data_IF_223270778108
#
_entry.id   IF_223270778108
#
_cell.length_a   1.000
_cell.length_b   1.000
_cell.length_c   1.000
_cell.angle_alpha   90.00
_cell.angle_beta   90.00
_cell.angle_gamma   90.00
#
_symmetry.space_group_name_H-M   'P 1'
#
loop_
_entity.id
_entity.type
_entity.pdbx_description
1 polymer ?
#
# COMPACT_ATOMS: atom_id res chain seq x y z
N UNK A 1 11.91 0.90 -14.15
CA UNK A 1 12.48 2.34 -12.92
C UNK A 1 13.94 2.14 -13.19
N UNK A 2 14.76 1.65 -13.14
CA UNK A 2 16.27 1.74 -13.85
C UNK A 2 16.55 2.48 -14.93
N UNK A 3 15.61 1.93 -15.94
CA UNK A 3 16.00 2.51 -17.00
C UNK A 3 15.38 4.11 -17.67
N UNK A 4 14.22 4.36 -16.75
CA UNK A 4 13.97 6.14 -16.64
C UNK A 4 14.74 6.82 -16.27
N UNK A 5 15.25 7.68 -16.90
CA UNK A 5 15.99 8.73 -16.61
C UNK A 5 17.65 9.00 -17.04
N UNK A 6 18.27 9.86 -17.23
CA UNK A 6 19.31 10.37 -17.45
C UNK A 6 20.62 9.14 -16.29
N UNK A 7 21.49 8.99 -16.73
CA UNK A 7 22.82 8.37 -15.85
C UNK A 7 22.49 9.97 -14.25
N UNK A 8 22.44 8.88 -13.27
CA UNK A 8 22.68 9.95 -11.80
C UNK A 8 23.64 10.40 -11.88
N UNK A 9 23.54 11.90 -11.71
CA UNK A 9 24.80 13.15 -11.61
C UNK A 9 25.29 12.84 -10.32
N UNK A 10 25.10 12.04 -9.29
CA UNK A 10 25.46 12.26 -7.78
C UNK A 10 25.25 10.87 -7.05
N UNK A 11 26.00 10.00 -6.24
CA UNK A 11 25.97 9.24 -5.26
C UNK A 11 24.53 8.75 -5.13
N UNK A 12 23.79 7.71 -5.08
CA UNK A 12 22.50 7.27 -4.92
C UNK A 12 22.14 7.15 -3.69
N UNK A 13 21.19 7.10 -2.90
CA UNK A 13 20.63 6.54 -1.73
C UNK A 13 19.08 5.96 -2.00
N UNK A 14 19.14 5.17 -1.57
CA UNK A 14 17.62 4.01 -1.86
C UNK A 14 17.50 3.67 -0.31
N UNK A 15 15.89 4.33 -0.48
CA UNK A 15 15.36 4.77 0.31
C UNK A 15 14.36 3.60 0.85
N UNK A 16 14.06 3.17 1.99
CA UNK A 16 13.54 1.91 2.82
C UNK A 16 13.64 0.75 1.54
N UNK A 17 15.50 0.74 1.38
CA UNK A 17 15.26 -0.23 0.54
C UNK A 17 15.58 -2.05 0.62
N UNK A 18 15.14 -2.62 2.03
CA UNK A 18 15.20 -3.95 2.06
C UNK A 18 15.97 -4.92 1.98
N UNK A 19 16.31 -5.66 1.04
CA UNK A 19 18.17 -6.63 0.64
C UNK A 19 18.16 -5.62 -0.19
N UNK A 20 18.18 -4.67 -0.50
CA UNK A 20 18.93 -3.35 -1.59
C UNK A 20 19.10 -4.01 -3.04
N UNK A 21 18.01 -4.86 -3.96
CA UNK A 21 17.85 -4.79 -4.70
C UNK A 21 18.02 -4.03 -5.79
N UNK A 22 17.13 -2.96 -5.34
CA UNK A 22 17.24 -1.96 -6.70
C UNK A 22 18.42 -1.40 -6.93
N UNK A 23 18.75 -0.76 -5.71
CA UNK A 23 20.37 0.07 -5.56
C UNK A 23 21.72 -0.84 -6.25
N UNK A 24 21.83 -2.21 -5.79
CA UNK A 24 22.59 -3.52 -6.57
C UNK A 24 22.27 -3.32 -7.95
N UNK A 25 21.20 -2.90 -8.59
CA UNK A 25 20.54 -2.97 -10.00
C UNK A 25 21.66 -1.73 -10.81
N UNK A 26 20.89 -0.48 -9.91
CA UNK A 26 21.63 0.44 -10.20
C UNK A 26 23.22 0.79 -10.37
N UNK A 27 23.46 0.44 -9.27
CA UNK A 27 24.88 0.43 -9.04
C UNK A 27 25.61 -0.47 -10.41
N UNK A 28 25.40 -1.37 -10.68
CA UNK A 28 25.39 -2.36 -11.43
C UNK A 28 25.05 -1.99 -12.79
N UNK A 29 24.12 -1.28 -13.53
CA UNK A 29 24.17 -0.70 -14.85
C UNK A 29 24.60 1.02 -14.56
N UNK A 30 24.78 1.59 -13.76
CA UNK A 30 25.41 2.93 -14.09
C UNK A 30 26.70 3.43 -13.31
N UNK A 31 27.48 2.27 -12.98
CA UNK A 31 28.39 2.30 -11.86
C UNK A 31 28.42 3.23 -11.26
N UNK A 32 27.54 3.55 -10.30
CA UNK A 32 27.46 4.63 -8.96
C UNK A 32 27.82 3.79 -7.96
N UNK A 33 28.36 4.42 -7.05
CA UNK A 33 27.88 4.23 -5.28
C UNK A 33 26.27 4.33 -4.82
N UNK A 34 26.24 3.41 -3.74
CA UNK A 34 25.05 3.29 -3.93
C UNK A 34 24.72 3.10 -2.14
N UNK A 35 24.16 4.23 -1.39
CA UNK A 35 23.80 3.67 -0.49
C UNK A 35 22.41 3.17 0.29
N UNK A 36 21.68 2.13 0.88
CA UNK A 36 20.84 1.35 0.71
C UNK A 36 20.21 1.49 2.12
N UNK A 37 19.34 2.34 2.35
CA UNK A 37 18.91 2.44 3.87
C UNK A 37 17.52 1.72 4.15
N UNK A 38 17.69 1.02 5.37
CA UNK A 38 16.68 0.11 5.66
C UNK A 38 16.63 -0.01 6.85
N UNK A 39 15.43 -0.40 7.87
CA UNK A 39 15.37 -0.66 9.37
C UNK A 39 15.70 -1.58 9.97
N UNK A 40 15.52 -2.75 9.06
CA UNK A 40 15.77 -4.17 9.54
C UNK A 40 16.70 -4.83 9.93
N UNK A 41 17.98 -4.87 11.13
CA UNK A 41 19.20 -5.31 10.37
C UNK A 41 19.51 -6.97 10.12
N UNK A 42 18.21 -7.52 9.94
CA UNK A 42 18.55 -8.60 8.73
C UNK A 42 18.38 -8.42 7.53
N UNK A 43 17.36 -7.77 6.83
CA UNK A 43 17.32 -7.33 5.68
C UNK A 43 18.96 -6.45 5.25
N UNK A 44 19.14 -5.42 6.46
CA UNK A 44 20.41 -4.74 6.41
C UNK A 44 21.97 -5.91 6.02
N UNK A 45 21.68 -6.63 6.54
CA UNK A 45 22.54 -7.74 6.70
C UNK A 45 22.59 -9.05 5.80
N UNK A 46 21.65 -9.20 4.82
CA UNK A 46 21.46 -10.00 4.09
C UNK A 46 21.68 -9.13 2.64
N UNK A 47 21.40 -7.81 2.68
CA UNK A 47 21.65 -6.68 1.85
C UNK A 47 23.29 -6.66 1.51
N UNK A 48 23.93 -6.69 2.45
CA UNK A 48 24.70 -6.39 2.71
C UNK A 48 26.04 -7.66 2.01
N UNK A 49 25.44 -8.79 2.55
CA UNK A 49 26.11 -10.12 1.93
C UNK A 49 25.57 -10.39 0.59
N UNK A 50 24.54 -9.92 -0.35
CA UNK A 50 24.08 -10.28 -1.53
C UNK A 50 25.23 -9.14 -2.39
N UNK A 51 25.57 -7.47 -1.86
CA UNK A 51 26.48 -6.74 -2.60
C UNK A 51 27.88 -7.40 -2.21
N UNK A 52 28.13 -8.18 -1.27
CA UNK A 52 29.96 -8.93 -1.32
C UNK A 52 29.52 -9.97 -2.38
N UNK A 53 28.65 -10.49 -2.45
CA UNK A 53 29.21 -11.34 -3.23
C UNK A 53 28.76 -11.32 -5.02
N UNK A 54 27.98 -9.88 -5.17
CA UNK A 54 27.95 -9.11 -6.68
C UNK A 54 29.31 -8.49 -6.73
N UNK A 55 30.16 -8.78 -6.00
CA UNK A 55 31.52 -7.34 -5.77
C UNK A 55 30.78 -6.25 -6.77
N UNK A 56 29.78 -5.45 -5.87
CA UNK A 56 28.74 -4.57 -6.11
C UNK A 56 29.29 -3.29 -5.22
N UNK A 57 29.74 -2.06 -5.40
CA UNK A 57 29.65 -0.94 -4.39
C UNK A 57 28.04 -0.39 -4.21
N UNK A 58 27.94 -1.35 -3.15
CA UNK A 58 26.79 -0.82 -2.31
C UNK A 58 26.91 -1.05 -0.89
N UNK A 59 26.64 -0.16 -0.19
CA UNK A 59 26.69 0.13 1.62
C UNK A 59 25.39 0.10 2.04
N UNK A 60 25.14 -1.10 3.38
CA UNK A 60 23.83 -1.11 4.15
C UNK A 60 23.79 -0.02 4.80
N UNK A 61 23.21 0.78 5.08
CA UNK A 61 22.83 2.06 6.64
C UNK A 61 21.52 1.07 7.10
N UNK A 62 21.69 0.42 8.22
CA UNK A 62 21.02 0.23 8.99
C UNK A 62 20.14 1.09 10.22
N UNK A 63 19.23 2.35 9.57
CA UNK A 63 18.51 3.53 10.11
C UNK A 63 17.42 3.65 9.83
N UNK A 64 16.43 4.52 10.61
CA UNK A 64 14.74 4.59 10.61
C UNK A 64 14.53 5.64 9.67
N UNK A 65 14.24 5.31 8.40
CA UNK A 65 13.60 6.51 7.55
C UNK A 65 12.75 7.59 8.11
N UNK A 66 12.13 7.84 9.25
CA UNK A 66 11.23 8.43 10.03
C UNK A 66 12.12 9.19 11.18
N UNK A 67 12.75 8.59 11.57
CA UNK A 67 13.78 9.21 12.17
C UNK A 67 14.58 10.46 11.94
N UNK A 68 14.64 11.82 12.55
CA UNK A 68 15.01 12.93 12.00
C UNK A 68 16.42 13.50 11.44
N UNK A 69 17.10 12.03 12.14
CA UNK A 69 18.92 12.18 11.57
C UNK A 69 18.73 11.62 10.04
N UNK A 70 17.82 10.85 9.55
CA UNK A 70 17.48 10.38 8.30
C UNK A 70 17.65 11.09 7.60
N UNK A 71 17.22 12.43 7.70
CA UNK A 71 17.90 13.37 7.13
C UNK A 71 19.21 13.82 6.21
N UNK A 72 19.25 13.48 6.93
CA UNK A 72 21.43 13.92 6.87
C UNK A 72 21.63 13.31 5.30
N UNK A 73 21.48 12.17 5.67
CA UNK A 73 21.97 11.15 4.47
C UNK A 73 21.49 11.43 3.08
N UNK A 74 20.75 12.41 3.04
CA UNK A 74 20.20 12.72 1.53
C UNK A 74 20.90 13.40 0.88
N UNK A 75 21.66 14.54 1.84
CA UNK A 75 22.72 15.37 1.21
C UNK A 75 23.18 15.10 0.23
N UNK A 76 23.60 15.97 -0.79
CA UNK A 76 24.29 15.89 -2.28
C UNK A 76 24.42 14.26 -2.74
N UNK A 77 23.32 13.70 -2.63
CA UNK A 77 22.80 12.15 -3.24
C UNK A 77 21.09 12.58 -4.11
N UNK A 78 21.87 11.94 -5.09
CA UNK A 78 19.82 11.31 -5.82
C UNK A 78 19.20 10.27 -4.87
N UNK A 79 18.02 10.44 -4.52
CA UNK A 79 16.90 9.83 -3.76
C UNK A 79 16.33 8.89 -4.60
N UNK A 80 16.60 7.76 -4.37
CA UNK A 80 15.45 6.93 -5.12
C UNK A 80 14.79 5.86 -4.38
N UNK A 81 13.47 5.60 -4.42
CA UNK A 81 12.47 5.24 -3.65
C UNK A 81 11.22 4.38 -4.10
N UNK A 82 11.61 2.98 -4.58
CA UNK A 82 10.36 2.04 -4.80
C UNK A 82 9.73 1.15 -3.59
N UNK A 83 8.83 1.77 -3.73
CA UNK A 83 7.65 0.84 -2.35
C UNK A 83 7.97 1.70 -1.04
N UNK A 84 8.71 2.79 -0.96
CA UNK A 84 8.76 3.37 0.21
C UNK A 84 7.11 3.94 0.49
N UNK A 85 6.51 3.53 1.40
CA UNK A 85 4.97 3.27 1.72
C UNK A 85 4.58 4.35 2.47
N UNK A 86 3.86 5.45 1.56
CA UNK A 86 2.62 5.88 2.68
C UNK A 86 3.48 7.27 2.73
N UNK A 87 3.85 7.44 4.38
CA UNK A 87 4.90 8.20 5.49
C UNK A 87 6.11 8.40 4.70
N UNK A 88 6.78 7.18 4.15
CA UNK A 88 7.79 7.14 4.07
C UNK A 88 8.33 8.16 2.23
N UNK A 89 7.24 7.97 1.32
CA UNK A 89 7.71 8.35 0.99
C UNK A 89 7.56 10.05 0.76
N UNK A 90 6.46 10.24 1.67
CA UNK A 90 6.07 11.62 1.97
C UNK A 90 6.88 12.77 2.47
N UNK A 91 7.50 12.19 3.38
CA UNK A 91 8.27 12.80 4.23
C UNK A 91 9.67 13.03 3.41
N UNK A 92 10.16 12.25 2.63
CA UNK A 92 11.03 12.94 1.45
C UNK A 92 10.47 14.12 0.81
N UNK A 93 9.56 14.34 0.35
CA UNK A 93 9.07 15.50 -0.12
C UNK A 93 8.88 17.11 0.91
N UNK A 94 8.42 16.69 2.02
CA UNK A 94 8.11 17.58 3.32
C UNK A 94 9.37 18.25 3.55
N UNK A 95 10.53 17.17 3.43
CA UNK A 95 12.07 17.81 3.97
C UNK A 95 12.84 18.34 2.49
N UNK A 96 12.31 18.04 1.28
CA UNK A 96 12.82 18.46 0.10
C UNK A 96 13.87 19.84 -0.07
N UNK A 97 13.40 20.85 0.63
CA UNK A 97 13.66 22.02 0.87
C UNK A 97 14.94 22.38 1.80
N UNK A 98 15.27 21.20 2.73
CA UNK A 98 16.00 21.39 4.07
C UNK A 98 17.08 20.29 3.40
N UNK A 99 16.83 19.64 2.47
CA UNK A 99 18.16 18.00 2.58
C UNK A 99 19.32 18.04 2.14
N UNK A 100 19.03 19.22 1.30
CA UNK A 100 19.73 19.11 0.38
C UNK A 100 20.18 17.63 -0.57
N UNK A 101 19.27 17.37 -1.15
CA UNK A 101 19.10 16.66 -1.79
C UNK A 101 19.62 16.46 -3.29
N UNK A 102 20.26 16.01 -4.09
CA UNK A 102 20.18 16.42 -5.62
C UNK A 102 19.23 16.06 -6.88
N UNK A 103 18.27 15.05 -6.13
CA UNK A 103 17.08 14.90 -7.10
C UNK A 103 16.32 13.34 -6.38
N UNK A 104 15.48 13.79 -6.65
CA UNK A 104 14.44 12.49 -6.53
C UNK A 104 13.75 11.64 -7.37
N UNK A 105 14.04 10.41 -7.25
CA UNK A 105 13.14 9.00 -8.06
C UNK A 105 12.09 8.64 -7.43
N UNK A 106 10.90 9.02 -7.34
CA UNK A 106 9.71 8.07 -6.24
C UNK A 106 8.69 7.35 -7.36
N UNK A 107 8.55 5.91 -7.03
CA UNK A 107 7.47 5.40 -7.60
C UNK A 107 6.66 5.61 -6.55
N UNK A 108 5.49 6.43 -5.92
CA UNK A 108 4.98 6.17 -4.52
C UNK A 108 3.90 4.65 -4.86
N UNK A 109 3.58 4.05 -3.57
CA UNK A 109 2.23 3.31 -3.40
C UNK A 109 2.11 3.10 -2.15
N UNK A 110 0.94 2.27 -1.48
CA UNK A 110 0.37 2.40 -0.45
C UNK A 110 -0.14 3.44 0.73
N UNK A 111 -0.55 4.67 -0.12
CA UNK A 111 -1.05 6.05 0.49
C UNK A 111 -1.41 6.34 1.42
N UNK A 112 -2.09 5.00 2.04
CA UNK A 112 -2.95 5.31 3.27
C UNK A 112 -2.19 5.13 4.53
N UNK A 113 -0.96 4.47 4.38
CA UNK A 113 0.23 4.16 5.29
C UNK A 113 0.79 5.39 5.66
N UNK A 114 0.78 5.63 7.27
CA UNK A 114 1.00 6.20 8.19
C UNK A 114 0.16 8.13 7.80
N UNK A 115 -0.76 7.68 7.27
CA UNK A 115 -2.01 9.05 6.61
C UNK A 115 -2.71 9.60 8.07
N UNK A 116 -2.35 8.54 8.81
CA UNK A 116 -3.80 9.46 10.44
C UNK A 116 -5.39 9.21 9.82
N UNK A 117 -5.84 10.14 10.40
CA UNK A 117 -7.52 10.26 9.70
C UNK A 117 -7.90 10.85 9.00
N UNK A 118 -6.73 11.38 8.17
CA UNK A 118 -6.84 12.22 7.25
C UNK A 118 -5.39 12.44 6.36
N UNK A 119 -5.58 12.53 5.36
CA UNK A 119 -4.15 13.05 4.19
C UNK A 119 -3.84 14.20 4.22
N UNK A 120 -2.86 14.48 4.54
CA UNK A 120 -1.78 16.21 4.41
C UNK A 120 -1.64 16.03 3.27
N UNK A 121 -2.00 16.89 2.31
CA UNK A 121 -1.20 17.58 1.25
C UNK A 121 -0.06 18.09 0.91
N UNK A 122 0.45 17.55 0.21
CA UNK A 122 2.22 18.12 0.01
C UNK A 122 2.18 19.55 -0.99
N UNK A 123 1.65 20.09 -1.39
CA UNK A 123 1.02 20.94 -2.57
C UNK A 123 0.40 21.76 -1.66
N UNK A 124 0.46 23.61 -1.70
CA UNK A 124 -0.84 24.24 -1.76
C UNK A 124 -1.88 24.31 -1.97
N UNK A 125 -1.58 23.81 -3.20
CA UNK A 125 -2.88 24.03 -4.02
C UNK A 125 -3.73 22.51 -3.98
N UNK A 126 -3.42 21.94 -2.96
CA UNK A 126 -4.08 20.70 -3.10
C UNK A 126 -5.30 20.83 -2.13
N UNK A 127 -6.55 20.51 -2.65
CA UNK A 127 -7.67 21.27 -1.69
C UNK A 127 -8.69 20.03 -1.29
N UNK A 128 -8.38 18.68 -1.92
CA UNK A 128 -8.66 17.36 -1.86
C UNK A 128 -9.04 16.76 -0.22
N UNK A 129 -10.38 16.83 0.09
CA UNK A 129 -9.96 15.52 1.40
C UNK A 129 -10.53 14.38 1.69
N UNK A 130 -9.76 13.41 2.00
CA UNK A 130 -8.75 11.89 2.05
C UNK A 130 -8.72 11.54 3.07
N UNK A 131 -9.63 10.73 3.77
CA UNK A 131 -9.14 9.78 4.57
C UNK A 131 -8.86 8.50 4.02
N UNK A 132 -8.24 7.81 5.09
CA UNK A 132 -7.38 6.59 4.38
C UNK A 132 -8.43 5.69 3.86
N UNK A 133 -9.44 5.30 4.01
CA UNK A 133 -10.53 4.24 3.05
C UNK A 133 -10.58 5.15 1.51
N UNK A 134 -10.48 6.33 1.16
CA UNK A 134 -10.77 7.02 0.32
C UNK A 134 -8.64 6.30 -0.45
N UNK A 135 -7.74 7.18 0.28
CA UNK A 135 -6.07 5.93 0.28
C UNK A 135 -6.59 5.25 -0.43
N UNK A 136 -7.17 3.71 0.29
CA UNK A 136 -7.29 2.00 0.11
C UNK A 136 -7.39 2.30 -1.63
N UNK A 137 -8.75 3.10 -2.01
CA UNK A 137 -9.04 2.67 -3.16
C UNK A 137 -7.98 3.17 -4.17
N UNK A 138 -7.28 3.98 -3.95
CA UNK A 138 -6.10 4.51 -4.80
C UNK A 138 -5.19 3.06 -5.23
N UNK A 139 -5.18 2.08 -3.97
CA UNK A 139 -3.90 1.06 -4.10
C UNK A 139 -4.51 -0.39 -4.04
N UNK A 140 -6.51 -0.21 -4.31
CA UNK A 140 -7.03 -1.24 -4.48
C UNK A 140 -7.15 -2.60 -6.17
N UNK A 141 -5.99 -3.58 -5.98
CA UNK A 141 -6.07 -3.98 -7.11
C UNK A 141 -6.38 -5.57 -7.37
N UNK A 142 -7.01 -5.45 -8.02
CA UNK A 142 -7.85 -7.49 -8.36
C UNK A 142 -7.66 -7.95 -9.44
N UNK A 143 -6.88 -7.46 -10.53
CA UNK A 143 -7.28 -7.91 -11.51
C UNK A 143 -5.76 -8.62 -11.87
N UNK A 144 -4.86 -8.68 -11.38
CA UNK A 144 -3.71 -9.49 -11.48
C UNK A 144 -3.70 -11.25 -10.86
N UNK A 145 -4.82 -10.96 -9.85
CA UNK A 145 -4.89 -12.32 -8.95
C UNK A 145 -4.89 -13.35 -9.98
N UNK A 146 -4.67 -14.69 -9.73
CA UNK A 146 -5.18 -15.98 -10.12
C UNK A 146 -6.73 -16.03 -9.52
N UNK A 147 -7.43 -16.80 -10.59
CA UNK A 147 -8.70 -17.38 -10.17
C UNK A 147 -8.66 -17.91 -9.42
N UNK A 148 -8.07 -18.70 -8.42
CA UNK A 148 -8.80 -19.40 -7.14
C UNK A 148 -8.29 -18.73 -6.33
N UNK A 149 -7.35 -17.46 -6.21
CA UNK A 149 -7.02 -16.71 -5.45
C UNK A 149 -8.21 -15.56 -5.11
N UNK A 150 -8.65 -15.41 -6.85
CA UNK A 150 -10.03 -14.16 -6.60
C UNK A 150 -11.46 -15.11 -6.18
N UNK A 151 -11.49 -16.23 -6.36
CA UNK A 151 -12.78 -17.35 -5.69
C UNK A 151 -12.69 -17.41 -4.15
N UNK A 152 -11.22 -17.26 -3.60
CA UNK A 152 -11.06 -17.38 -2.35
C UNK A 152 -11.39 -15.83 -1.38
N UNK A 153 -10.97 -15.22 -1.95
CA UNK A 153 -11.40 -13.74 -1.54
C UNK A 153 -13.37 -13.46 -1.91
N UNK A 154 -13.86 -13.96 -2.78
CA UNK A 154 -15.14 -13.85 -2.92
C UNK A 154 -15.74 -14.12 -2.06
N UNK A 155 -15.36 -15.62 -1.71
CA UNK A 155 -15.95 -16.68 -0.62
C UNK A 155 -15.59 -16.11 0.91
N UNK A 156 -14.67 -15.75 1.14
CA UNK A 156 -14.27 -14.39 2.63
C UNK A 156 -15.27 -13.44 2.25
N UNK A 157 -15.31 -12.70 1.52
CA UNK A 157 -16.72 -11.57 1.66
C UNK A 157 -17.76 -12.01 2.11
N UNK A 158 -18.12 -12.83 0.74
CA UNK A 158 -19.38 -13.68 0.86
C UNK A 158 -19.73 -13.94 2.79
N UNK A 159 -19.25 -14.80 3.06
CA UNK A 159 -19.11 -15.60 4.32
C UNK A 159 -19.42 -14.33 5.56
N UNK A 160 -18.60 -13.64 5.37
CA UNK A 160 -18.23 -12.47 6.51
C UNK A 160 -19.39 -11.55 6.43
N UNK A 161 -19.99 -11.64 5.31
CA UNK A 161 -21.40 -10.78 5.16
C UNK A 161 -22.68 -11.31 5.28
N UNK A 162 -22.41 -12.92 5.43
CA UNK A 162 -23.57 -13.48 5.17
C UNK A 162 -23.80 -14.02 7.11
N UNK A 163 -22.60 -14.03 7.90
CA UNK A 163 -22.52 -13.95 8.98
C UNK A 163 -22.60 -12.44 9.96
N UNK A 164 -22.04 -11.37 9.01
CA UNK A 164 -22.68 -9.82 9.76
C UNK A 164 -24.83 -10.05 9.66
N UNK A 165 -25.02 -10.63 8.57
CA UNK A 165 -27.07 -10.85 8.55
C UNK A 165 -27.09 -11.76 9.36
N UNK A 166 -26.61 -12.63 9.64
CA UNK A 166 -27.08 -13.40 10.79
C UNK A 166 -27.38 -12.86 12.22
N UNK A 167 -25.60 -12.03 12.38
CA UNK A 167 -25.43 -11.79 13.89
C UNK A 167 -26.49 -10.29 13.74
N UNK A 168 -26.48 -9.56 13.07
CA UNK A 168 -27.68 -8.39 13.13
C UNK A 168 -28.81 -8.87 13.14
N UNK A 169 -29.22 -10.01 12.89
CA UNK A 169 -31.29 -10.16 12.64
C UNK A 169 -31.10 -11.16 14.10
N UNK A 170 -29.98 -11.28 14.67
CA UNK A 170 -29.99 -11.58 16.32
C UNK A 170 -30.15 -10.61 17.24
N UNK A 171 -28.99 -9.56 17.36
CA UNK A 171 -28.86 -8.44 17.66
C UNK A 171 -30.12 -7.37 17.95
N UNK A 172 -30.35 -7.43 16.38
CA UNK A 172 -31.85 -6.28 16.00
C UNK A 172 -33.08 -6.16 16.58
N UNK A 173 -33.03 -7.57 17.66
CA UNK A 173 -34.36 -7.75 17.83
C UNK A 173 -34.34 -6.87 19.37
N UNK A 174 -33.33 -5.73 19.78
CA UNK A 174 -33.30 -5.25 21.28
C UNK A 174 -33.48 -4.06 20.91
N UNK A 175 -33.24 -3.10 20.08
CA UNK A 175 -33.19 -1.60 20.34
C UNK A 175 -33.06 -0.70 18.79
N UNK A 176 -33.64 -1.84 17.65
CA UNK A 176 -33.59 -0.72 16.18
C UNK A 176 -32.51 0.16 15.94
N UNK A 177 -31.28 -0.16 16.35
CA UNK A 177 -30.36 0.80 15.80
C UNK A 177 -29.09 -0.24 14.77
N UNK A 178 -29.06 -0.35 13.80
CA UNK A 178 -27.61 -0.76 13.22
C UNK A 178 -26.56 -1.38 14.15
N UNK A 179 -25.85 -2.29 14.37
CA UNK A 179 -25.08 -2.84 15.27
C UNK A 179 -23.58 -1.97 14.35
N UNK A 180 -23.11 -0.98 14.87
CA UNK A 180 -21.81 -0.13 14.58
C UNK A 180 -20.83 -1.26 14.00
N UNK A 181 -20.58 -0.69 12.23
CA UNK A 181 -19.86 -1.55 11.72
C UNK A 181 -18.44 -2.00 11.99
N UNK A 182 -18.06 -3.04 12.63
CA UNK A 182 -17.10 -3.96 13.06
C UNK A 182 -16.14 -4.62 11.63
N UNK A 183 -15.23 -4.11 11.80
CA UNK A 183 -14.16 -4.50 10.52
C UNK A 183 -13.56 -5.51 11.02
N UNK A 184 -14.23 -7.29 10.41
CA UNK A 184 -12.92 -8.09 10.87
C UNK A 184 -11.15 -8.29 10.32
N UNK A 185 -10.66 -8.78 11.83
CA UNK A 185 -9.47 -9.07 11.28
C UNK A 185 -9.27 -10.33 10.67
N UNK A 186 -8.21 -10.62 9.55
CA UNK A 186 -8.48 -11.27 8.28
C UNK A 186 -8.17 -12.92 8.76
N UNK A 187 -9.40 -13.48 8.42
CA UNK A 187 -9.62 -15.01 8.71
C UNK A 187 -8.22 -16.03 8.00
N UNK A 188 -8.24 -16.72 9.12
CA UNK A 188 -7.37 -18.63 8.32
C UNK A 188 -7.56 -18.74 7.20
N UNK A 189 -7.30 -19.03 6.16
CA UNK A 189 -7.83 -19.63 4.68
C UNK A 189 -8.11 -21.38 4.89
N UNK A 190 -7.72 -21.56 6.28
CA UNK A 190 -8.30 -22.92 6.32
C UNK A 190 -10.15 -22.84 7.04
N UNK A 191 -10.87 -21.90 7.51
CA UNK A 191 -11.92 -21.77 7.78
C UNK A 191 -12.90 -21.71 6.74
N UNK A 192 -12.43 -21.41 5.13
CA UNK A 192 -12.78 -21.03 4.17
C UNK A 192 -12.62 -22.20 3.28
N UNK A 193 -12.43 -23.47 3.50
CA UNK A 193 -12.19 -25.13 3.22
C UNK A 193 -13.27 -25.78 3.50
N UNK A 194 -14.41 -25.45 4.91
CA UNK A 194 -15.35 -25.99 5.24
C UNK A 194 -16.33 -25.76 4.72
N UNK A 195 -17.63 -25.75 5.22
CA UNK A 195 -18.42 -25.49 5.39
C UNK A 195 -19.08 -24.04 5.94
N UNK A 196 -20.02 -23.09 5.78
CA UNK A 196 -20.67 -21.83 5.98
C UNK A 196 -20.56 -21.87 7.69
N UNK A 197 -21.44 -22.95 8.07
CA UNK A 197 -21.90 -23.38 9.67
C UNK A 197 -20.75 -23.21 10.13
N UNK A 198 -19.45 -24.35 9.96
CA UNK A 198 -18.60 -24.13 10.41
C UNK A 198 -17.51 -22.73 10.67
N UNK A 199 -17.87 -21.94 9.01
CA UNK A 199 -17.03 -20.82 9.47
C UNK A 199 -17.38 -20.04 10.28
N UNK A 200 -18.97 -19.61 10.75
CA UNK A 200 -19.81 -18.61 11.11
C UNK A 200 -19.80 -19.49 12.60
N UNK A 201 -19.03 -20.67 13.00
CA UNK A 201 -18.66 -20.98 14.76
C UNK A 201 -17.59 -20.67 14.57
N UNK A 202 -16.72 -20.78 14.21
CA UNK A 202 -15.31 -20.40 14.30
C UNK A 202 -15.65 -18.79 14.29
N UNK A 203 -16.15 -17.56 13.49
CA UNK A 203 -15.98 -16.19 13.81
C UNK A 203 -16.32 -16.20 14.56
N UNK A 204 -17.82 -16.59 15.74
CA UNK A 204 -18.50 -16.04 16.20
C UNK A 204 -17.59 -16.65 17.42
N UNK A 205 -17.08 -17.75 18.14
CA UNK A 205 -16.12 -17.49 18.94
C UNK A 205 -14.77 -16.93 18.99
N UNK A 206 -14.38 -16.46 18.01
CA UNK A 206 -13.27 -15.21 17.86
C UNK A 206 -13.51 -14.27 18.42
N UNK A 207 -14.91 -13.81 17.70
CA UNK A 207 -15.61 -12.87 18.38
C UNK A 207 -16.31 -11.81 19.39
N UNK A 208 -16.53 -13.35 20.33
CA UNK A 208 -17.28 -13.44 21.51
C UNK A 208 -18.54 -13.10 21.01
N UNK A 209 -19.01 -13.68 20.19
CA UNK A 209 -20.41 -13.87 19.65
C UNK A 209 -21.51 -14.80 20.29
N UNK A 210 -22.58 -15.01 20.65
CA UNK A 210 -22.78 -16.24 21.07
C UNK A 210 -24.01 -16.36 19.50
N UNK A 211 -24.43 -17.30 19.02
CA UNK A 211 -25.09 -17.43 17.65
C UNK A 211 -26.37 -18.69 18.38
N UNK A 212 -27.58 -18.42 17.71
CA UNK A 212 -29.15 -18.60 18.67
C UNK A 212 -28.78 -20.71 17.96
N UNK A 213 -29.73 -21.62 17.91
CA UNK A 213 -29.47 -22.64 17.12
C UNK A 213 -30.10 -22.66 15.93
N UNK A 214 -29.39 -22.97 14.32
CA UNK A 214 -29.46 -22.65 13.02
C UNK A 214 -29.54 -23.65 12.51
N UNK A 215 -31.25 -24.30 12.07
CA UNK A 215 -31.00 -25.41 10.96
C UNK A 215 -30.65 -25.33 10.08
N UNK A 216 -30.39 -26.63 9.15
CA UNK A 216 -29.23 -26.87 7.79
C UNK A 216 -29.85 -25.36 6.73
N UNK A 217 -31.11 -25.64 6.56
CA UNK A 217 -32.17 -24.76 5.86
C UNK A 217 -31.88 -22.77 6.54
N UNK A 218 -31.55 -22.65 7.53
CA UNK A 218 -31.76 -21.22 7.55
C UNK A 218 -29.73 -20.98 7.40
N UNK A 219 -29.01 -21.93 7.59
CA UNK A 219 -27.30 -22.21 7.23
C UNK A 219 -27.45 -21.65 5.39
N UNK A 220 -28.01 -22.59 4.82
CA UNK A 220 -28.04 -22.08 3.57
C UNK A 220 -28.90 -20.77 3.06
N UNK A 221 -29.88 -19.88 4.13
CA UNK A 221 -30.69 -18.62 3.12
C UNK A 221 -29.74 -17.78 3.99
N UNK A 222 -29.11 -18.08 5.45
CA UNK A 222 -27.44 -16.93 5.22
C UNK A 222 -26.38 -16.74 4.77
N UNK A 223 -26.07 -17.95 3.97
CA UNK A 223 -25.17 -17.95 2.88
C UNK A 223 -25.67 -17.25 2.13
N UNK A 224 -26.71 -17.75 1.66
CA UNK A 224 -27.51 -16.72 0.54
C UNK A 224 -27.59 -15.16 0.05
N UNK A 225 -27.64 -14.82 1.49
CA UNK A 225 -27.81 -13.34 1.89
C UNK A 225 -26.42 -12.70 1.98
N UNK A 226 -25.77 -13.48 2.17
CA UNK A 226 -24.21 -13.03 2.18
C UNK A 226 -23.34 -12.70 0.74
N UNK A 227 -23.98 -14.16 -0.30
CA UNK A 227 -23.65 -13.48 -1.36
C UNK A 227 -24.63 -12.30 -2.06
N UNK A 228 -25.80 -12.56 -2.12
CA UNK A 228 -26.17 -11.41 -2.08
C UNK A 228 -25.96 -9.82 -1.87
N UNK A 229 -25.37 -9.67 -0.24
CA UNK A 229 -25.07 -8.66 -0.12
C UNK A 229 -23.76 -8.49 -0.93
N UNK A 230 -22.63 -9.12 -1.02
CA UNK A 230 -21.49 -9.18 -1.90
C UNK A 230 -21.56 -8.65 -3.01
N UNK A 231 -22.68 -9.14 -3.93
CA UNK A 231 -22.82 -8.65 -5.18
C UNK A 231 -23.58 -7.05 -5.10
N UNK A 232 -24.15 -6.54 -4.15
CA UNK A 232 -24.47 -5.23 -4.07
C UNK A 232 -23.37 -4.55 -4.01
N UNK A 233 -22.42 -4.74 -2.73
CA UNK A 233 -20.81 -4.20 -2.61
C UNK A 233 -20.54 -4.10 -3.73
N UNK A 234 -20.26 -5.45 -4.74
CA UNK A 234 -19.76 -5.36 -6.06
C UNK A 234 -20.46 -4.11 -6.86
N UNK A 235 -21.29 -3.97 -6.82
CA UNK A 235 -21.82 -2.98 -7.91
C UNK A 235 -21.81 -1.55 -7.59
N UNK A 236 -21.44 -1.17 -6.07
CA UNK A 236 -21.12 -0.50 -5.37
C UNK A 236 -19.61 0.07 -5.51
N UNK A 237 -19.01 -0.81 -5.65
CA UNK A 237 -17.43 -1.16 -5.91
C UNK A 237 -17.42 -0.66 -7.01
N UNK A 238 -18.15 -1.10 -8.48
CA UNK A 238 -18.02 -0.40 -9.48
C UNK A 238 -17.79 0.90 -9.88
N UNK A 239 -18.54 2.16 -9.38
CA UNK A 239 -18.46 3.59 -9.54
C UNK A 239 -17.03 3.84 -8.69
N UNK A 240 -17.08 3.11 -7.60
CA UNK A 240 -15.62 3.77 -6.65
C UNK A 240 -14.57 3.59 -7.54
N UNK A 241 -14.17 2.03 -7.87
CA UNK A 241 -12.78 1.83 -8.70
C UNK A 241 -13.25 2.32 -10.27
N UNK A 242 -14.11 3.27 -10.56
CA UNK A 242 -14.09 4.00 -11.83
C UNK A 242 -12.79 5.16 -11.14
N UNK A 243 -12.81 5.93 -10.52
CA UNK A 243 -12.10 6.47 -9.86
C UNK A 243 -10.90 6.86 -9.20
N UNK A 244 -10.67 5.31 -9.22
CA UNK A 244 -9.23 5.14 -8.63
C UNK A 244 -7.54 5.51 -9.22
N UNK A 245 -8.18 5.45 -10.26
CA UNK A 245 -6.47 5.78 -11.25
C UNK A 245 -6.90 7.36 -11.53
N UNK A 246 -8.00 8.15 -10.91
CA UNK A 246 -7.58 8.96 -10.89
C UNK A 246 -7.19 9.95 -9.54
N UNK A 247 -7.92 8.80 -8.42
CA UNK A 247 -6.99 9.32 -7.38
C UNK A 247 -5.71 9.21 -7.10
N UNK A 248 -5.24 7.81 -8.10
CA UNK A 248 -3.93 7.75 -7.40
C UNK A 248 -2.98 8.68 -8.46
N UNK A 249 -3.51 9.02 -9.43
CA UNK A 249 -3.02 10.74 -10.49
C UNK A 249 -2.80 11.76 -9.56
N UNK A 250 -4.18 12.07 -8.74
CA UNK A 250 -4.16 13.52 -7.97
C UNK A 250 -2.63 12.93 -6.87
N UNK A 251 -2.77 11.75 -6.22
CA UNK A 251 -2.05 11.54 -5.12
C UNK A 251 -0.20 11.97 -5.49
N UNK A 252 -0.12 11.26 -6.69
CA UNK A 252 1.24 11.35 -7.39
C UNK A 252 1.22 12.91 -7.44
N UNK A 253 0.26 13.84 -8.03
CA UNK A 253 0.45 15.27 -8.74
C UNK A 253 0.48 15.69 -7.89
N UNK A 254 -0.01 15.70 -6.72
CA UNK A 254 0.14 16.38 -5.48
C UNK A 254 1.63 16.29 -4.79
N UNK A 255 2.12 14.93 -5.14
CA UNK A 255 3.72 14.48 -4.82
C UNK A 255 4.72 15.52 -5.62
N UNK A 256 4.78 15.87 -6.98
CA UNK A 256 4.90 16.56 -8.01
C UNK A 256 5.11 17.75 -7.77
N UNK A 257 4.01 18.76 -7.31
CA UNK A 257 3.49 19.78 -7.00
C UNK A 257 4.27 20.01 -5.75
N UNK A 258 4.30 18.87 -4.68
CA UNK A 258 4.84 19.26 -3.71
C UNK A 258 6.48 19.92 -3.83
N UNK A 259 7.00 18.87 -4.98
CA UNK A 259 8.75 18.96 -5.08
C UNK A 259 8.70 20.29 -5.81
N UNK A 260 7.74 20.82 -6.67
CA UNK A 260 8.34 21.68 -7.86
C UNK A 260 8.18 23.28 -6.61
N UNK A 261 6.91 23.22 -5.92
CA UNK A 261 6.68 24.36 -5.00
C UNK A 261 8.39 24.64 -4.08
N UNK A 262 9.32 23.36 -3.84
CA UNK A 262 10.40 23.24 -3.27
C UNK A 262 11.81 23.24 -4.23
N UNK A 263 11.30 24.00 -5.55
CA UNK A 263 12.53 24.23 -6.49
C UNK A 263 13.11 23.60 -6.83
N UNK A 264 12.56 22.23 -7.26
CA UNK A 264 12.94 21.19 -8.22
C UNK A 264 12.05 21.13 -9.44
N UNK A 265 12.62 20.80 -10.08
CA UNK A 265 12.21 20.19 -12.42
C UNK A 265 11.54 19.27 -11.79
N UNK A 266 9.80 19.01 -12.62
CA UNK A 266 9.65 17.31 -12.33
C UNK A 266 9.28 17.23 -13.35
N UNK A 267 9.15 15.77 -13.55
CA UNK A 267 8.64 15.02 -14.66
C UNK A 267 7.21 14.09 -13.83
N UNK A 268 5.99 14.29 -13.92
CA UNK A 268 6.02 12.56 -13.33
C UNK A 268 5.06 12.01 -15.05
N UNK A 269 4.72 10.43 -14.49
CA UNK A 269 4.79 9.96 -15.93
C UNK A 269 4.67 8.18 -15.29
N UNK A 270 5.02 7.87 -16.27
CA UNK A 270 4.84 5.55 -16.04
C UNK A 270 6.23 5.29 -16.17
N UNK A 271 6.75 4.62 -15.69
CA UNK A 271 8.43 3.67 -15.66
C UNK A 271 8.01 2.27 -16.49
N UNK A 272 6.88 1.84 -16.16
CA UNK A 272 6.92 0.48 -17.29
C UNK A 272 5.43 0.10 -16.89
N UNK A 273 4.98 -0.45 -18.44
CA UNK A 273 3.50 -1.04 -18.41
C UNK A 273 2.74 -1.07 -16.81
N UNK A 274 1.77 -0.98 -17.13
CA UNK A 274 0.40 -1.79 -16.14
C UNK A 274 0.17 -2.91 -16.07
N UNK A 275 0.23 -3.87 -16.85
CA UNK A 275 0.23 -5.05 -16.98
C UNK A 275 1.65 -6.05 -15.53
N UNK A 276 3.12 -5.02 -15.79
CA UNK A 276 3.84 -5.51 -15.28
C UNK A 276 3.91 -5.28 -13.74
N UNK A 277 3.05 -3.99 -13.13
CA UNK A 277 2.82 -3.77 -12.06
C UNK A 277 1.76 -2.49 -12.20
N UNK A 278 0.23 -2.96 -11.49
CA UNK A 278 -0.48 -1.23 -11.51
C UNK A 278 -0.26 -0.26 -10.76
N UNK A 279 1.09 -0.19 -10.05
CA UNK A 279 2.40 0.38 -9.52
C UNK A 279 3.25 0.99 -10.02
N UNK A 280 2.62 1.82 -11.79
CA UNK A 280 3.89 1.98 -12.50
C UNK A 280 3.81 3.25 -12.44
N UNK A 281 3.64 4.38 -11.74
CA UNK A 281 4.25 5.69 -11.88
C UNK A 281 5.04 5.74 -11.19
N UNK A 282 5.84 6.81 -11.66
CA UNK A 282 7.04 7.79 -11.03
C UNK A 282 7.36 9.17 -10.96
N UNK A 283 7.68 9.85 -10.02
CA UNK A 283 8.08 10.78 -10.38
C UNK A 283 9.79 11.06 -10.17
N UNK A 284 9.63 11.99 -11.33
CA UNK A 284 11.34 12.59 -11.55
C UNK A 284 11.65 13.93 -11.33
N UNK A 285 12.71 14.19 -10.02
CA UNK A 285 12.71 15.62 -9.48
C UNK A 285 14.34 15.96 -9.63
N UNK A 286 14.36 16.74 -10.39
CA UNK A 286 15.80 17.50 -10.19
C UNK A 286 16.32 18.68 -9.91
N UNK A 287 17.18 18.92 -9.47
CA UNK A 287 17.75 20.50 -9.17
C UNK A 287 18.71 21.46 -10.46
#
# INVERSE_FOLDING_TARGET
FAARGTRPAAPLLEWCAGKGHLGRRLAQADGVAVTSLEIDPALCAAGAALAARADIRQTMLCADALAGDAQAHLRGREVVALHACGELHRTLVRSASRSGAAGYRIAPCCYHLGAGDAYRPLSAGATLALNTDTLRLAVTETVTAPQHVRRRLARDQAWKLGFVALRDAVEGGNDGAPPAPRSFRPVPAAWLTGDFAGFCGALAQREGVVLPEVTQGQWAYWQAQGERRRLEVRRHELVRHAFRRALEAWLVLDLALGLEERSFDVEAGTFCERRLTPRNLLVLARR
#
